data_IF_864994303422
#
_entry.id   IF_864994303422
#
_cell.length_a   1.000
_cell.length_b   1.000
_cell.length_c   1.000
_cell.angle_alpha   90.00
_cell.angle_beta   90.00
_cell.angle_gamma   90.00
#
_symmetry.space_group_name_H-M   'P 1'
#
loop_
_entity.id
_entity.type
_entity.pdbx_description
1 polymer ?
#
# COMPACT_ATOMS: atom_id res chain seq x y z
N UNK A 1 -23.24 -0.87 -1.46
CA UNK A 1 -22.50 0.34 -1.15
C UNK A 1 -23.11 1.32 -0.96
N UNK A 2 -23.61 2.05 -1.91
CA UNK A 2 -24.37 3.50 -2.03
C UNK A 2 -26.12 2.94 -1.49
N UNK A 3 -26.79 2.21 -1.63
CA UNK A 3 -27.47 2.10 -1.14
C UNK A 3 -27.62 1.98 0.47
N UNK A 4 -26.14 1.68 1.16
CA UNK A 4 -26.14 1.64 2.45
C UNK A 4 -25.15 3.26 2.71
N UNK A 5 -24.43 4.06 1.91
CA UNK A 5 -23.86 5.08 2.40
C UNK A 5 -24.65 6.34 2.00
N UNK A 6 -25.84 6.27 0.99
CA UNK A 6 -26.24 7.65 0.11
C UNK A 6 -25.25 7.26 -1.09
N UNK A 7 -26.38 8.06 -2.21
CA UNK A 7 -25.10 8.51 -3.42
C UNK A 7 -25.18 9.56 -3.46
N UNK A 8 -24.71 10.31 -2.49
CA UNK A 8 -23.55 11.65 -2.25
C UNK A 8 -22.42 11.75 -1.31
N UNK A 9 -22.05 10.17 -0.77
CA UNK A 9 -21.27 10.00 0.12
C UNK A 9 -19.64 9.43 -1.25
N UNK A 10 -18.70 10.17 -1.31
CA UNK A 10 -17.71 9.32 -2.02
C UNK A 10 -17.44 8.19 -1.03
N UNK A 11 -16.83 6.77 -1.56
CA UNK A 11 -16.25 5.94 -1.50
C UNK A 11 -15.29 5.04 -2.34
N UNK A 12 -15.00 4.22 -1.93
CA UNK A 12 -13.43 4.08 -1.84
C UNK A 12 -13.48 2.43 -2.43
N UNK A 13 -13.33 2.27 -3.58
CA UNK A 13 -13.37 0.30 -3.87
C UNK A 13 -12.27 -0.27 -3.66
N UNK A 14 -12.31 -1.21 -2.38
CA UNK A 14 -11.28 -1.80 -2.41
C UNK A 14 -11.17 -3.00 -3.06
N UNK A 15 -9.64 -3.67 -3.95
CA UNK A 15 -9.70 -4.63 -4.38
C UNK A 15 -8.73 -5.43 -4.03
N UNK A 16 -8.83 -6.42 -3.04
CA UNK A 16 -7.83 -6.93 -2.27
C UNK A 16 -7.58 -8.25 -2.29
N UNK A 17 -8.06 -9.42 -3.51
CA UNK A 17 -7.74 -10.71 -3.30
C UNK A 17 -7.45 -11.67 -2.42
N UNK A 18 -6.07 -11.33 -2.34
CA UNK A 18 -5.08 -12.10 -1.55
C UNK A 18 -6.23 -12.65 0.24
N UNK A 19 -6.31 -11.47 0.67
CA UNK A 19 -7.32 -11.40 2.06
C UNK A 19 -9.29 -11.27 1.84
N UNK A 20 -9.48 -10.76 0.93
CA UNK A 20 -11.14 -11.04 0.63
C UNK A 20 -11.67 -11.94 -0.43
N UNK A 21 -10.83 -12.60 -1.09
CA UNK A 21 -11.08 -13.90 -2.15
C UNK A 21 -11.43 -13.56 -3.67
N UNK A 22 -12.65 -12.25 -3.54
CA UNK A 22 -12.92 -11.81 -4.38
C UNK A 22 -11.73 -11.59 -5.37
N UNK A 23 -12.21 -11.71 -6.69
CA UNK A 23 -11.15 -11.00 -7.73
C UNK A 23 -11.90 -10.43 -9.18
N UNK A 24 -11.79 -9.44 -9.30
CA UNK A 24 -12.32 -8.20 -9.83
C UNK A 24 -11.57 -7.80 -11.36
N UNK A 25 -11.95 -8.07 -12.46
CA UNK A 25 -11.31 -7.69 -13.79
C UNK A 25 -11.28 -6.71 -13.74
N UNK A 26 -10.39 -5.76 -14.38
CA UNK A 26 -10.38 -3.96 -15.13
C UNK A 26 -11.97 -4.11 -15.36
N UNK A 27 -12.86 -4.84 -16.07
CA UNK A 27 -13.99 -4.45 -16.91
C UNK A 27 -15.05 -4.34 -15.82
N UNK A 28 -14.58 -5.20 -14.60
CA UNK A 28 -16.21 -5.19 -13.16
C UNK A 28 -15.29 -3.65 -12.75
N UNK A 29 -14.37 -3.47 -12.88
CA UNK A 29 -13.97 -2.03 -11.92
C UNK A 29 -14.62 -0.80 -12.39
N UNK A 30 -14.68 -1.37 -14.18
CA UNK A 30 -14.83 0.06 -15.05
C UNK A 30 -16.28 0.21 -14.49
N UNK A 31 -16.84 -0.93 -14.68
CA UNK A 31 -18.56 -1.26 -14.64
C UNK A 31 -18.73 -0.38 -13.40
N UNK A 32 -18.41 -1.13 -12.01
CA UNK A 32 -18.37 -0.48 -10.90
C UNK A 32 -18.38 1.41 -10.84
N UNK A 33 -17.33 1.89 -11.47
CA UNK A 33 -17.12 2.97 -11.22
C UNK A 33 -18.77 3.72 -11.90
N UNK A 34 -18.61 3.30 -13.04
CA UNK A 34 -19.46 4.21 -14.18
C UNK A 34 -21.02 3.77 -13.27
N UNK A 35 -21.40 2.96 -12.98
CA UNK A 35 -22.20 2.81 -12.85
C UNK A 35 -22.88 3.91 -11.17
N UNK A 36 -21.49 3.63 -10.78
CA UNK A 36 -21.58 4.35 -9.04
C UNK A 36 -21.27 6.42 -9.26
N UNK A 37 -21.50 7.07 -9.20
CA UNK A 37 -20.77 8.46 -9.67
C UNK A 37 -19.94 8.90 -8.17
N UNK A 38 -20.39 8.26 -6.82
CA UNK A 38 -19.39 8.42 -5.69
C UNK A 38 -18.33 7.40 -5.74
N UNK A 39 -18.36 6.79 -6.46
CA UNK A 39 -16.77 5.94 -6.39
C UNK A 39 -15.40 6.69 -6.75
N UNK A 40 -15.10 7.07 -6.44
CA UNK A 40 -14.27 8.35 -6.31
C UNK A 40 -12.55 7.83 -6.88
N UNK A 41 -12.81 6.74 -6.39
CA UNK A 41 -11.71 5.98 -5.77
C UNK A 41 -11.15 4.64 -5.84
N UNK A 42 -10.11 3.92 -6.34
CA UNK A 42 -9.75 2.58 -6.52
C UNK A 42 -8.70 2.39 -5.18
N UNK A 43 -8.67 1.80 -4.03
CA UNK A 43 -7.70 1.11 -3.46
C UNK A 43 -7.27 -0.30 -4.04
N UNK A 44 -6.13 -0.27 -4.86
CA UNK A 44 -5.83 -1.33 -5.30
C UNK A 44 -4.44 -2.37 -4.85
N UNK A 45 -4.99 -3.53 -4.70
CA UNK A 45 -4.24 -4.77 -4.01
C UNK A 45 -4.16 -5.76 -4.40
N UNK A 46 -4.13 -5.94 -5.73
CA UNK A 46 -4.48 -6.77 -6.20
C UNK A 46 -3.10 -7.48 -7.26
N UNK A 47 -2.55 -9.20 -6.94
CA UNK A 47 -1.44 -9.54 -6.73
C UNK A 47 -1.64 -11.29 -7.69
N UNK A 48 -0.97 -11.07 -8.79
CA UNK A 48 -0.33 -9.98 -9.60
C UNK A 48 -1.29 -8.74 -9.84
N UNK A 49 -0.75 -7.65 -9.68
CA UNK A 49 -1.98 -6.51 -10.13
C UNK A 49 -1.34 -5.72 -10.98
N UNK A 50 0.26 -4.97 -11.34
CA UNK A 50 0.76 -4.55 -12.14
C UNK A 50 -0.25 -3.86 -13.36
N UNK A 51 -0.41 -5.22 -14.55
CA UNK A 51 -1.73 -4.91 -15.51
C UNK A 51 -2.67 -4.15 -15.64
N UNK A 52 -3.51 -4.62 -14.53
CA UNK A 52 -4.83 -4.30 -13.98
C UNK A 52 -4.61 -2.63 -14.24
N UNK A 53 -3.88 -1.79 -13.30
CA UNK A 53 -3.47 -0.20 -13.30
C UNK A 53 -3.05 0.05 -14.53
N UNK A 54 -2.26 -0.35 -15.77
CA UNK A 54 -2.27 -0.30 -16.93
C UNK A 54 -3.89 -0.39 -17.95
N UNK A 55 -4.51 -1.48 -17.81
CA UNK A 55 -5.55 -1.63 -18.22
C UNK A 55 -6.56 -0.77 -17.90
N UNK A 56 -6.85 -0.28 -16.55
CA UNK A 56 -7.92 0.61 -16.17
C UNK A 56 -7.15 2.06 -16.43
N UNK A 57 -6.13 2.70 -16.85
CA UNK A 57 -5.54 4.05 -16.89
C UNK A 57 -5.53 3.56 -19.05
N UNK A 58 -5.42 2.87 -19.74
CA UNK A 58 -5.60 2.52 -21.14
C UNK A 58 -7.86 2.95 -20.93
N UNK A 59 -8.57 2.53 -20.22
CA UNK A 59 -9.43 3.03 -20.48
C UNK A 59 -10.13 4.23 -19.85
N UNK A 60 -9.67 4.92 -18.98
CA UNK A 60 -9.46 6.11 -19.00
C UNK A 60 -8.59 6.99 -20.01
N UNK A 61 -7.98 6.67 -20.93
CA UNK A 61 -7.04 7.51 -21.55
C UNK A 61 -7.85 7.58 -23.23
N UNK A 62 -9.18 6.43 -23.40
CA UNK A 62 -9.83 6.00 -24.67
C UNK A 62 -11.71 6.89 -24.21
N UNK A 63 -11.49 6.98 -22.91
CA UNK A 63 -13.03 7.43 -22.83
C UNK A 63 -13.83 6.42 -22.36
N UNK A 64 -13.33 5.80 -22.34
CA UNK A 64 -14.53 4.12 -21.89
C UNK A 64 -14.80 4.29 -20.30
N UNK A 65 -13.64 4.64 -19.59
CA UNK A 65 -14.03 5.03 -18.20
C UNK A 65 -13.60 6.77 -17.52
N UNK A 66 -14.22 7.23 -16.39
CA UNK A 66 -14.09 8.45 -15.91
C UNK A 66 -12.89 8.47 -15.14
N UNK A 67 -11.76 9.63 -14.85
CA UNK A 67 -11.17 9.70 -13.84
C UNK A 67 -11.17 9.28 -12.48
N UNK A 68 -10.38 8.56 -11.88
CA UNK A 68 -10.83 7.87 -10.68
C UNK A 68 -9.38 8.17 -10.19
N UNK A 69 -8.94 8.20 -8.71
CA UNK A 69 -7.80 7.79 -7.98
C UNK A 69 -7.67 6.52 -7.57
N UNK A 70 -6.38 6.12 -7.85
CA UNK A 70 -6.04 4.94 -7.60
C UNK A 70 -4.62 5.09 -7.04
N UNK A 71 -5.04 4.33 -5.58
CA UNK A 71 -3.65 4.27 -4.54
C UNK A 71 -3.47 3.28 -4.31
N UNK A 72 -2.46 2.77 -4.34
CA UNK A 72 -1.97 0.83 -3.94
C UNK A 72 -1.41 0.54 -2.88
N UNK A 73 -1.84 -0.52 -2.39
CA UNK A 73 -2.00 -0.87 -1.28
C UNK A 73 -0.98 -2.39 -0.97
N UNK A 74 -1.39 -3.44 -0.56
CA UNK A 74 -0.88 -4.75 -0.25
C UNK A 74 0.54 -4.43 0.14
N UNK A 75 0.69 -3.86 1.12
CA UNK A 75 1.64 -3.70 1.67
C UNK A 75 2.90 -2.70 1.26
N UNK A 76 2.64 -2.20 0.25
CA UNK A 76 3.21 -1.07 -0.83
C UNK A 76 4.37 -2.24 -1.15
N UNK A 77 4.07 -3.86 -1.71
CA UNK A 77 5.15 -4.77 -2.45
C UNK A 77 5.73 -4.34 -3.57
N UNK A 78 4.90 -3.84 -4.24
CA UNK A 78 5.10 -3.19 -5.99
C UNK A 78 5.19 -1.72 -6.00
N UNK A 79 4.80 -1.11 -4.96
CA UNK A 79 5.00 0.14 -5.33
C UNK A 79 5.65 1.01 -6.26
N UNK A 80 7.02 0.88 -6.09
CA UNK A 80 7.78 1.12 -7.07
C UNK A 80 7.57 0.89 -8.30
N UNK A 81 6.43 0.46 -9.53
CA UNK A 81 6.40 -0.04 -10.53
C UNK A 81 4.80 -0.04 -10.64
N UNK A 82 4.25 0.22 -9.48
CA UNK A 82 3.09 0.56 -9.22
C UNK A 82 2.86 2.05 -9.73
N UNK A 83 3.53 2.63 -9.85
CA UNK A 83 3.61 4.47 -9.59
C UNK A 83 3.81 4.56 -11.12
N UNK A 84 4.59 3.07 -11.91
CA UNK A 84 5.26 3.13 -13.20
C UNK A 84 3.93 3.29 -13.96
N UNK A 85 3.07 2.31 -13.42
CA UNK A 85 1.77 1.85 -14.46
C UNK A 85 0.74 2.91 -14.18
N UNK A 86 1.28 4.25 -13.43
CA UNK A 86 -0.09 5.75 -13.48
C UNK A 86 -1.13 5.30 -11.75
N UNK A 87 -0.23 4.88 -10.99
CA UNK A 87 -1.26 4.66 -9.61
C UNK A 87 -0.79 6.27 -9.05
N UNK A 88 -1.54 6.70 -8.63
CA UNK A 88 -1.61 8.05 -8.08
C UNK A 88 -0.41 8.29 -6.48
N UNK A 89 -0.60 7.32 -5.95
CA UNK A 89 0.05 7.03 -4.29
C UNK A 89 -0.14 5.82 -4.00
N UNK A 90 0.04 5.77 -2.77
CA UNK A 90 0.06 4.67 -1.71
C UNK A 90 -1.06 4.96 -0.55
N UNK A 91 -1.81 3.52 -0.14
CA UNK A 91 -2.59 3.40 0.55
C UNK A 91 -2.58 1.93 1.55
N UNK A 92 -1.41 2.44 2.05
CA UNK A 92 -0.80 1.03 3.45
C UNK A 92 -0.24 1.52 4.52
N UNK A 93 -0.20 0.82 5.53
CA UNK A 93 -0.24 0.82 6.80
C UNK A 93 1.92 0.79 7.30
N UNK A 94 2.51 0.65 6.14
CA UNK A 94 3.95 0.06 6.16
C UNK A 94 4.61 1.70 7.49
N UNK A 95 5.43 0.90 7.95
CA UNK A 95 5.84 2.00 9.62
C UNK A 95 6.44 2.92 8.91
N UNK A 96 6.82 2.82 8.23
CA UNK A 96 7.66 4.31 7.57
C UNK A 96 6.62 5.12 6.27
N UNK A 97 5.96 5.72 6.67
CA UNK A 97 4.36 6.17 5.94
C UNK A 97 5.71 7.61 5.34
N UNK A 98 6.40 8.31 5.73
CA UNK A 98 7.54 9.49 5.04
C UNK A 98 7.98 8.63 4.02
N UNK A 99 8.54 7.52 3.97
CA UNK A 99 9.51 6.65 3.05
C UNK A 99 8.11 6.65 1.44
N UNK A 100 7.34 6.14 1.64
CA UNK A 100 6.15 5.49 0.60
C UNK A 100 5.83 7.40 -0.04
N UNK A 101 5.78 8.31 0.72
CA UNK A 101 5.38 9.79 0.35
C UNK A 101 7.14 10.09 -1.00
N UNK A 102 7.83 9.80 0.16
CA UNK A 102 9.50 10.36 -0.67
C UNK A 102 9.17 9.14 -2.29
N UNK A 103 8.92 8.17 -2.23
CA UNK A 103 8.70 7.46 -3.62
C UNK A 103 7.82 7.99 -4.36
N UNK A 104 6.74 7.85 -4.00
CA UNK A 104 5.21 8.44 -4.67
C UNK A 104 6.11 9.64 -5.41
N UNK A 105 6.89 10.94 -4.37
CA UNK A 105 7.52 12.16 -4.86
C UNK A 105 8.29 11.95 -5.97
N UNK A 106 9.61 11.21 -5.35
CA UNK A 106 10.29 10.55 -7.01
C UNK A 106 10.21 10.15 -8.28
N UNK A 107 9.21 9.24 -8.07
CA UNK A 107 8.51 8.68 -9.54
C UNK A 107 7.71 10.05 -10.22
N UNK A 108 7.13 10.58 -9.46
CA UNK A 108 6.30 11.88 -9.73
C UNK A 108 6.68 13.14 -10.78
N UNK A 109 8.62 13.26 -9.88
CA UNK A 109 9.29 13.78 -10.42
C UNK A 109 10.39 13.33 -11.34
N UNK A 110 10.11 11.78 -11.80
CA UNK A 110 10.67 11.35 -12.92
C UNK A 110 12.11 10.59 -12.93
N UNK A 111 12.27 10.57 -11.35
CA UNK A 111 13.80 10.54 -10.65
C UNK A 111 13.61 8.95 -10.65
N UNK A 112 13.53 8.16 -11.61
CA UNK A 112 13.46 6.81 -11.62
C UNK A 112 14.31 5.99 -10.34
N UNK A 113 15.35 6.06 -10.96
CA UNK A 113 16.47 5.56 -9.98
C UNK A 113 16.85 5.95 -8.38
N UNK A 114 16.34 7.00 -8.01
CA UNK A 114 16.21 7.42 -6.81
C UNK A 114 14.88 6.85 -6.28
N UNK A 115 14.10 6.90 -6.82
CA UNK A 115 12.70 5.96 -6.34
C UNK A 115 13.27 4.64 -6.22
N UNK A 116 13.46 4.08 -7.02
CA UNK A 116 13.77 2.23 -6.61
C UNK A 116 14.92 2.16 -5.87
N UNK A 117 16.43 3.33 -5.81
CA UNK A 117 17.11 3.08 -4.88
C UNK A 117 16.63 3.11 -3.10
N UNK A 118 15.64 4.14 -3.08
CA UNK A 118 14.89 4.27 -1.82
C UNK A 118 14.31 3.09 -1.53
N UNK A 119 13.47 2.43 -2.95
CA UNK A 119 12.08 1.38 -1.66
C UNK A 119 12.96 -0.05 -2.26
N UNK A 120 13.69 -0.06 -3.09
CA UNK A 120 15.29 -1.34 -2.38
C UNK A 120 15.67 -1.10 -1.15
N UNK A 121 16.34 0.05 -0.69
CA UNK A 121 16.87 -0.24 0.73
C UNK A 121 15.37 -0.55 1.81
N UNK A 122 14.02 -0.38 1.08
CA UNK A 122 13.16 -0.23 2.51
C UNK A 122 12.53 -2.03 2.19
N UNK A 123 12.86 -2.56 0.76
CA UNK A 123 11.94 -3.71 -0.07
C UNK A 123 12.07 -4.95 1.48
N UNK A 124 13.12 -5.09 2.51
CA UNK A 124 13.53 -6.59 3.20
C UNK A 124 12.65 -6.06 4.28
N UNK A 125 12.13 -4.85 4.68
CA UNK A 125 11.47 -4.27 5.83
C UNK A 125 9.91 -4.75 5.54
N UNK A 126 9.83 -4.03 4.50
CA UNK A 126 7.84 -4.64 3.50
C UNK A 126 7.41 -5.38 3.32
N UNK A 127 8.72 -6.31 2.77
CA UNK A 127 8.39 -7.74 2.63
C UNK A 127 7.80 -8.55 3.93
N UNK A 128 8.95 -8.08 5.26
CA UNK A 128 8.64 -8.69 6.61
C UNK A 128 6.88 -8.64 7.03
N UNK A 129 7.09 -6.59 6.78
CA UNK A 129 5.57 -6.60 7.61
C UNK A 129 4.71 -6.93 6.67
N UNK A 130 4.65 -7.94 5.19
CA UNK A 130 3.62 -7.55 4.81
C UNK A 130 3.09 -9.33 4.67
N UNK A 131 3.55 -9.92 6.08
CA UNK A 131 3.11 -11.28 6.12
C UNK A 131 2.22 -10.70 6.83
N UNK A 132 0.84 -11.94 6.40
CA UNK A 132 -0.39 -12.53 7.15
C UNK A 132 -0.44 -12.77 8.32
N UNK A 133 -1.09 -11.73 9.38
CA UNK A 133 -1.61 -11.57 10.81
C UNK A 133 -0.19 -11.53 11.70
N UNK A 134 0.84 -11.63 11.16
CA UNK A 134 2.43 -10.98 11.54
C UNK A 134 2.99 -9.82 11.20
N UNK A 135 2.26 -8.73 10.11
CA UNK A 135 2.24 -7.56 9.76
C UNK A 135 2.10 -6.28 10.72
N UNK A 136 0.42 -6.83 11.41
CA UNK A 136 0.22 -5.83 12.14
C UNK A 136 0.77 -5.86 13.53
N UNK A 137 1.64 -6.59 13.59
CA UNK A 137 2.23 -6.74 15.21
C UNK A 137 3.62 -6.10 15.28
N UNK A 138 4.28 -6.28 13.78
CA UNK A 138 5.43 -5.65 13.18
C UNK A 138 5.29 -4.36 13.12
N UNK A 139 4.59 -3.65 12.42
CA UNK A 139 4.04 -2.25 12.33
C UNK A 139 3.97 -1.32 13.69
N UNK A 140 3.20 -2.51 14.32
CA UNK A 140 3.00 -1.51 15.90
C UNK A 140 4.28 -1.89 16.83
N UNK A 141 5.23 -2.60 16.69
CA UNK A 141 6.21 -3.14 17.36
C UNK A 141 7.37 -1.83 16.72
N UNK A 142 7.55 -1.38 14.79
CA UNK A 142 7.92 -0.28 14.62
C UNK A 142 7.97 0.97 14.83
N UNK A 143 6.82 1.44 14.72
CA UNK A 143 6.12 2.16 15.53
C UNK A 143 6.08 2.50 16.79
N UNK A 144 6.68 1.73 17.72
CA UNK A 144 6.54 2.15 19.05
C UNK A 144 8.31 2.08 19.05
N UNK A 145 8.84 1.94 18.71
CA UNK A 145 10.78 1.71 18.40
C UNK A 145 10.89 3.75 18.23
N UNK A 146 9.88 3.99 17.12
CA UNK A 146 10.34 5.12 16.63
C UNK A 146 9.32 6.45 17.57
N UNK A 147 8.90 5.75 18.60
CA UNK A 147 8.35 6.57 19.10
C UNK A 147 6.63 7.55 19.30
N UNK A 148 5.69 7.15 18.01
CA UNK A 148 4.76 7.51 17.29
C UNK A 148 3.41 6.36 18.67
N UNK A 149 3.71 5.69 18.93
CA UNK A 149 2.73 4.78 19.83
C UNK A 149 3.47 4.62 21.55
N UNK A 150 2.78 4.06 22.14
CA UNK A 150 4.01 3.94 23.64
C UNK A 150 3.33 2.64 23.42
N UNK A 151 3.08 2.01 23.00
CA UNK A 151 2.63 0.13 23.07
C UNK A 151 2.08 -0.58 21.73
N UNK A 152 3.01 -1.81 21.54
CA UNK A 152 2.96 -2.55 20.20
C UNK A 152 1.47 -3.66 20.45
N UNK A 153 0.78 -3.56 21.93
CA UNK A 153 -0.23 -4.05 22.16
C UNK A 153 -1.63 -4.64 20.97
N UNK A 154 -2.29 -5.52 21.21
CA UNK A 154 -3.62 -5.79 19.97
C UNK A 154 -4.22 -6.38 20.89
N UNK A 155 -5.97 -5.98 20.13
CA UNK A 155 -6.59 -6.30 20.73
C UNK A 155 -7.03 -8.12 20.86
N UNK A 156 -7.66 -8.92 21.91
CA UNK A 156 -7.98 -10.52 21.19
C UNK A 156 -8.49 -10.35 19.92
N UNK A 157 -8.35 -11.13 19.28
CA UNK A 157 -7.28 -12.38 18.63
C UNK A 157 -6.59 -11.26 17.86
N UNK A 158 -5.16 -11.72 18.70
CA UNK A 158 -3.97 -10.41 18.53
C UNK A 158 -3.05 -11.73 18.44
N UNK A 159 -1.77 -11.38 17.83
CA UNK A 159 -0.63 -12.12 17.86
C UNK A 159 0.30 -11.14 18.55
N UNK A 160 1.42 -11.66 19.22
CA UNK A 160 2.68 -11.08 20.07
C UNK A 160 3.67 -11.24 19.12
N UNK A 161 4.72 -10.28 18.80
CA UNK A 161 5.60 -11.28 18.26
C UNK A 161 6.32 -11.57 19.57
N UNK A 162 7.30 -13.19 18.76
CA UNK A 162 8.18 -13.42 19.76
C UNK A 162 9.89 -13.03 19.38
N UNK A 163 10.44 -12.93 20.81
CA UNK A 163 11.69 -12.54 20.64
C UNK A 163 13.02 -12.78 19.40
N UNK A 164 12.53 -13.57 18.86
CA UNK A 164 13.65 -14.19 17.38
C UNK A 164 12.74 -13.11 16.45
N UNK A 165 11.48 -12.96 15.84
CA UNK A 165 10.67 -12.32 15.05
C UNK A 165 10.89 -10.51 15.61
N UNK A 166 11.13 -9.87 16.92
CA UNK A 166 11.52 -8.52 17.28
C UNK A 166 13.03 -8.59 16.66
N UNK A 167 14.19 -9.58 17.20
CA UNK A 167 15.63 -9.30 17.21
C UNK A 167 15.71 -9.43 15.09
N UNK A 168 14.80 -10.55 14.52
CA UNK A 168 15.04 -10.02 12.92
C UNK A 168 14.49 -8.71 12.83
N UNK A 169 13.03 -8.38 13.11
CA UNK A 169 13.46 -7.04 12.56
C UNK A 169 14.29 -5.57 13.09
N UNK A 170 14.39 -6.13 14.56
CA UNK A 170 15.64 -5.33 14.61
C UNK A 170 17.01 -4.97 13.80
N UNK A 171 17.48 -5.95 13.34
CA UNK A 171 18.32 -6.52 12.29
C UNK A 171 17.99 -5.83 11.13
N UNK A 172 16.77 -5.57 10.68
CA UNK A 172 16.16 -5.06 9.39
C UNK A 172 16.26 -3.81 9.37
N UNK A 173 15.86 -2.91 10.19
CA UNK A 173 16.09 -1.74 10.93
C UNK A 173 17.60 -1.28 11.21
N UNK A 174 18.41 -2.26 11.66
CA UNK A 174 20.08 -1.78 11.79
C UNK A 174 20.90 -1.76 10.48
N UNK A 175 20.20 -2.31 9.52
CA UNK A 175 20.86 -2.19 8.07
C UNK A 175 19.79 -1.08 7.28
N UNK A 176 18.45 -0.92 7.44
CA UNK A 176 17.91 0.09 7.11
C UNK A 176 18.56 1.44 6.69
N UNK A 177 18.94 1.96 8.27
CA UNK A 177 19.65 2.81 9.41
C UNK A 177 21.01 3.02 8.42
N UNK A 178 21.41 2.44 7.71
CA UNK A 178 22.68 2.65 6.61
C UNK A 178 22.46 3.31 5.46
N UNK A 179 20.97 3.80 5.00
CA UNK A 179 20.85 3.85 3.76
C UNK A 179 19.41 5.15 4.08
N UNK A 180 18.83 5.07 5.38
CA UNK A 180 18.25 5.92 5.32
C UNK A 180 17.99 6.06 7.00
N UNK A 181 18.51 7.41 7.63
CA UNK A 181 18.37 7.86 8.96
C UNK A 181 17.14 7.88 9.68
N UNK A 182 15.84 7.58 9.21
CA UNK A 182 14.02 7.49 10.20
C UNK A 182 14.34 5.95 10.51
N UNK A 183 15.60 5.02 10.16
CA UNK A 183 15.89 3.87 10.96
C UNK A 183 16.22 3.83 11.99
N UNK A 184 17.26 4.92 12.39
CA UNK A 184 18.06 5.03 13.47
C UNK A 184 17.41 5.25 14.76
N UNK A 185 16.94 3.79 15.56
CA UNK A 185 16.18 3.55 16.37
C UNK A 185 16.87 3.10 17.92
#
# INVERSE_FOLDING_TARGET
>A
AVEAVGTDVPFVIQDYPLTLTVQMTPKVIRQIVEENPSCVMLKHEDWPGLEKISTLRKFQAEGSMRPISILTGNGALFLDFEMERGADGAMTGYAFPEMLGDVVRLQKEGKRDEAHDLFDAHLPLVRYEQQQGVGLATRKYVMMKRGFIASDAQRKPGAALTDAARAEIDYLLARLARHDPRARI
#
